data_IF_952013812402
#
_entry.id   IF_952013812402
#
_cell.length_a   1.000
_cell.length_b   1.000
_cell.length_c   1.000
_cell.angle_alpha   90.00
_cell.angle_beta   90.00
_cell.angle_gamma   90.00
#
_symmetry.space_group_name_H-M   'P 1'
#
loop_
_entity.id
_entity.type
_entity.pdbx_description
1 polymer ?
#
# COMPACT_ATOMS: atom_id res chain seq x y z
N UNK A 1 -18.55 -4.25 19.78
CA UNK A 1 -17.21 -4.65 19.56
C UNK A 1 -16.44 -3.35 18.82
N UNK A 2 -15.73 -2.55 19.06
CA UNK A 2 -14.68 -1.69 18.39
C UNK A 2 -13.80 -2.87 17.95
N UNK A 3 -14.29 -2.48 16.15
CA UNK A 3 -13.04 -2.81 15.20
C UNK A 3 -12.05 -1.55 15.42
N UNK A 4 -10.96 -1.73 16.19
CA UNK A 4 -9.83 -0.42 16.34
C UNK A 4 -8.85 -0.74 15.16
N UNK A 5 -9.56 -0.94 13.86
CA UNK A 5 -8.70 -0.70 12.83
C UNK A 5 -7.63 -0.04 12.71
N UNK A 6 -6.55 -0.47 13.07
CA UNK A 6 -5.41 0.63 13.00
C UNK A 6 -4.63 0.33 11.91
N UNK A 7 -4.41 1.75 11.18
CA UNK A 7 -4.14 1.83 9.77
C UNK A 7 -2.16 2.53 10.38
N UNK A 8 -1.52 1.83 9.26
CA UNK A 8 -0.43 1.95 9.35
C UNK A 8 0.37 2.14 8.10
N UNK A 9 1.18 3.20 7.98
CA UNK A 9 1.88 4.02 7.19
C UNK A 9 2.72 2.81 6.27
N UNK A 10 2.54 2.54 4.88
CA UNK A 10 3.73 1.49 4.07
C UNK A 10 4.76 2.47 4.46
N UNK A 11 4.78 3.76 4.41
CA UNK A 11 6.24 4.20 4.25
C UNK A 11 7.09 4.49 5.61
N UNK A 12 6.67 3.96 6.42
CA UNK A 12 7.25 4.22 7.98
C UNK A 12 8.10 2.70 8.06
N UNK A 13 7.00 1.60 7.33
CA UNK A 13 7.50 0.23 7.89
C UNK A 13 8.27 -0.37 6.39
N UNK A 14 8.24 0.28 5.43
CA UNK A 14 9.10 0.17 4.13
C UNK A 14 9.56 1.59 3.52
N UNK A 15 10.48 1.35 4.00
CA UNK A 15 10.98 3.63 3.42
C UNK A 15 11.55 3.23 2.09
N UNK A 16 11.99 2.18 1.90
CA UNK A 16 12.45 1.79 0.16
C UNK A 16 11.79 1.26 -0.50
N UNK A 17 10.41 1.35 -0.13
CA UNK A 17 8.84 0.77 -1.20
C UNK A 17 8.25 1.22 -2.16
N UNK A 18 8.80 1.42 -3.47
CA UNK A 18 8.26 2.30 -4.56
C UNK A 18 6.55 1.56 -5.27
N UNK A 19 5.77 2.40 -4.77
CA UNK A 19 4.84 2.03 -4.86
C UNK A 19 3.87 3.57 -5.61
N UNK A 20 3.50 3.34 -6.83
CA UNK A 20 2.77 5.18 -7.22
C UNK A 20 1.34 4.83 -6.96
N UNK A 21 0.90 6.20 -6.43
CA UNK A 21 -0.45 6.16 -5.75
C UNK A 21 -1.05 6.54 -6.93
N UNK A 22 -1.91 6.55 -7.65
CA UNK A 22 -2.35 7.02 -8.79
C UNK A 22 -3.16 7.79 -8.43
N UNK A 23 -4.13 7.49 -7.44
CA UNK A 23 -5.32 8.11 -7.12
C UNK A 23 -5.39 9.33 -6.54
N UNK A 24 -4.09 9.55 -5.84
CA UNK A 24 -3.20 10.63 -5.16
C UNK A 24 -2.41 11.84 -6.22
N UNK A 25 -2.56 11.43 -7.85
CA UNK A 25 -1.93 12.72 -8.66
C UNK A 25 -3.00 12.22 -9.71
N UNK A 26 -3.12 13.68 -10.53
CA UNK A 26 -3.54 13.50 -12.20
C UNK A 26 -3.36 11.96 -12.77
N UNK A 27 -2.45 11.38 -12.53
CA UNK A 27 -1.97 10.13 -13.56
C UNK A 27 -3.25 8.75 -12.88
N UNK A 28 -4.60 9.22 -13.36
CA UNK A 28 -5.37 7.87 -13.37
C UNK A 28 -6.64 8.36 -14.20
N UNK A 29 -7.45 7.35 -14.31
CA UNK A 29 -8.57 7.73 -15.45
C UNK A 29 -9.00 8.56 -15.13
N UNK A 30 -9.95 9.65 -14.21
CA UNK A 30 -10.14 11.12 -14.04
C UNK A 30 -9.57 12.09 -14.10
N UNK A 31 -7.73 11.97 -14.30
CA UNK A 31 -7.43 12.99 -14.66
C UNK A 31 -6.81 13.85 -13.60
N UNK A 32 -7.09 13.94 -12.75
CA UNK A 32 -7.82 14.35 -11.45
C UNK A 32 -7.25 13.70 -10.23
N UNK A 33 -6.31 14.03 -9.30
CA UNK A 33 -6.46 13.24 -7.87
C UNK A 33 -7.23 13.21 -6.87
N UNK A 34 -8.01 12.50 -6.47
CA UNK A 34 -9.09 11.82 -5.81
C UNK A 34 -9.15 12.31 -4.22
N UNK A 35 -7.39 11.43 -4.22
CA UNK A 35 -7.19 11.77 -2.74
C UNK A 35 -5.93 13.25 -2.62
N UNK A 36 -6.32 13.42 -0.58
CA UNK A 36 -5.98 14.50 -0.86
C UNK A 36 -4.28 14.61 -0.34
N UNK A 37 -4.11 13.13 -0.11
CA UNK A 37 -2.95 13.44 0.25
C UNK A 37 -1.96 11.43 0.02
N UNK A 38 -1.00 11.79 -0.53
CA UNK A 38 -0.27 10.41 -0.82
C UNK A 38 0.24 9.63 -0.09
N UNK A 39 -0.41 9.08 0.85
CA UNK A 39 -0.24 7.86 1.98
C UNK A 39 -1.09 6.84 1.46
N UNK A 40 -0.14 5.44 2.10
CA UNK A 40 -0.25 3.99 1.80
C UNK A 40 -0.57 3.60 3.04
N UNK A 41 -1.77 3.82 3.68
CA UNK A 41 -2.36 3.40 4.76
C UNK A 41 -2.90 1.83 4.87
N UNK A 42 -2.21 0.66 5.70
CA UNK A 42 -2.68 -0.79 5.15
C UNK A 42 -2.98 -0.98 6.78
N UNK A 43 -4.29 -1.98 6.97
CA UNK A 43 -4.87 -2.31 8.33
C UNK A 43 -3.62 -3.18 8.65
N UNK A 44 -2.74 -3.17 9.89
CA UNK A 44 -2.33 -3.92 10.93
C UNK A 44 -1.61 -5.69 10.93
N UNK A 45 -3.33 -5.63 10.54
CA UNK A 45 -3.23 -7.51 10.37
C UNK A 45 -2.95 -7.72 8.85
N UNK A 46 -3.37 -7.20 7.94
CA UNK A 46 -2.93 -7.01 6.53
C UNK A 46 -1.50 -7.02 6.33
N UNK A 47 -0.83 -5.78 6.77
CA UNK A 47 0.91 -5.65 6.62
C UNK A 47 1.58 -7.16 7.07
N UNK A 48 0.86 -7.52 8.36
CA UNK A 48 1.56 -8.81 8.91
C UNK A 48 2.04 -9.98 7.81
N UNK A 49 0.44 -9.86 7.19
CA UNK A 49 0.41 -11.00 6.18
C UNK A 49 1.55 -10.63 4.93
N UNK A 50 1.30 -9.15 4.70
CA UNK A 50 2.01 -9.02 3.25
C UNK A 50 3.88 -8.84 3.91
N UNK A 51 3.63 -8.69 4.91
CA UNK A 51 5.42 -9.11 5.00
C UNK A 51 5.99 -10.70 4.25
N UNK A 52 4.96 -11.46 4.74
CA UNK A 52 5.40 -12.47 4.92
C UNK A 52 5.41 -13.06 3.46
N UNK A 53 4.90 -12.26 2.51
CA UNK A 53 4.86 -12.21 0.57
C UNK A 53 6.13 -12.09 0.63
N UNK A 54 6.89 -10.43 0.77
CA UNK A 54 7.78 -9.84 0.78
C UNK A 54 9.08 -10.44 0.98
N UNK A 55 9.15 -11.74 2.31
CA UNK A 55 10.37 -12.12 2.42
C UNK A 55 10.47 -13.61 1.99
N UNK A 56 9.34 -14.37 1.09
CA UNK A 56 9.32 -15.01 0.32
C UNK A 56 10.17 -15.57 -0.97
N UNK A 57 11.48 -15.83 -1.29
CA UNK A 57 11.90 -15.78 -2.08
C UNK A 57 11.35 -16.91 -3.69
N UNK A 58 10.08 -17.32 -3.50
CA UNK A 58 9.46 -18.23 -4.34
C UNK A 58 8.21 -17.54 -5.10
N UNK A 59 8.51 -15.95 -5.61
CA UNK A 59 7.91 -15.39 -6.34
C UNK A 59 8.38 -14.64 -8.01
N UNK A 60 7.70 -15.71 -8.39
CA UNK A 60 7.62 -15.57 -9.99
C UNK A 60 7.32 -13.96 -10.11
N UNK A 61 7.44 -13.22 -11.18
CA UNK A 61 7.06 -12.27 -11.15
C UNK A 61 5.46 -12.36 -12.11
N UNK A 62 4.53 -12.21 -11.28
CA UNK A 62 3.31 -12.14 -11.92
C UNK A 62 3.19 -11.11 -12.96
N UNK A 63 3.27 -11.48 -14.26
CA UNK A 63 3.33 -10.56 -15.04
C UNK A 63 1.36 -10.75 -15.13
N UNK A 64 0.66 -9.30 -15.61
CA UNK A 64 0.15 -8.94 -15.48
C UNK A 64 -1.48 -9.65 -16.52
#
# INVERSE_FOLDING_TARGET
>A
MSDTTELVDLAVIFPDLEIELKYACADNITGKAIYQQARCLLHRMRLLRWRKVSVSPSCQAYNW
#
